data_IF_433937060598
#
_entry.id   IF_433937060598
#
_cell.length_a   1.000
_cell.length_b   1.000
_cell.length_c   1.000
_cell.angle_alpha   90.00
_cell.angle_beta   90.00
_cell.angle_gamma   90.00
#
_symmetry.space_group_name_H-M   'P 1'
#
loop_
_entity.id
_entity.type
_entity.pdbx_description
1 polymer ?
#
# COMPACT_ATOMS: atom_id res chain seq x y z
N UNK A 1 -12.98 29.87 7.62
CA UNK A 1 -12.12 27.99 7.80
C UNK A 1 -12.07 27.50 6.34
N UNK A 2 -10.86 28.10 6.34
CA UNK A 2 -9.80 27.70 4.77
C UNK A 2 -8.53 27.46 4.51
N UNK A 3 -8.14 26.34 4.29
CA UNK A 3 -6.86 26.16 4.48
C UNK A 3 -6.46 24.62 4.56
N UNK A 4 -6.93 23.59 5.81
CA UNK A 4 -7.06 22.22 6.39
C UNK A 4 -7.82 21.56 5.61
N UNK A 5 -8.85 21.45 5.10
CA UNK A 5 -9.35 20.22 4.77
C UNK A 5 -9.20 19.47 3.32
N UNK A 6 -8.30 20.23 2.52
CA UNK A 6 -7.87 19.55 1.54
C UNK A 6 -6.60 18.32 1.89
N UNK A 7 -6.35 17.43 1.23
CA UNK A 7 -5.66 16.55 1.67
C UNK A 7 -3.84 17.39 1.21
N UNK A 8 -3.23 17.04 1.06
CA UNK A 8 -1.65 17.52 1.26
C UNK A 8 -0.83 16.93 0.27
N UNK A 9 -0.70 15.57 0.86
CA UNK A 9 0.02 14.32 0.43
C UNK A 9 0.38 13.00 1.06
N UNK A 10 -1.26 12.39 0.13
CA UNK A 10 -2.23 11.23 0.92
C UNK A 10 -0.52 10.50 0.06
N UNK A 11 -0.76 9.34 1.23
CA UNK A 11 0.66 8.06 1.22
C UNK A 11 0.60 7.26 1.09
N UNK A 12 -0.76 6.76 1.81
CA UNK A 12 -1.41 5.40 2.12
C UNK A 12 -2.78 5.40 2.45
N UNK A 13 -3.34 4.47 2.26
CA UNK A 13 -5.38 3.86 2.57
C UNK A 13 -5.10 3.12 3.07
N UNK A 14 -6.16 2.38 3.63
CA UNK A 14 -6.36 1.06 3.97
C UNK A 14 -7.60 0.98 4.49
N UNK A 15 -8.76 -0.43 4.44
CA UNK A 15 -9.75 -0.35 4.86
C UNK A 15 -10.13 -1.28 6.25
N UNK A 16 -11.18 -0.32 6.71
CA UNK A 16 -11.34 -1.85 8.22
C UNK A 16 -12.42 -2.29 7.41
N UNK A 17 -12.31 -3.68 6.88
CA UNK A 17 -13.12 -4.36 6.22
C UNK A 17 -14.38 -4.46 6.97
N UNK A 18 -14.13 -5.07 8.25
CA UNK A 18 -15.74 -5.29 9.20
C UNK A 18 -16.61 -3.77 9.38
N UNK A 19 -15.86 -2.96 9.65
CA UNK A 19 -16.72 -1.51 9.77
C UNK A 19 -16.84 -0.57 8.77
N UNK A 20 -16.27 -1.15 7.49
CA UNK A 20 -16.14 -0.59 5.82
C UNK A 20 -15.60 0.97 6.06
N UNK A 21 -15.34 1.05 6.67
CA UNK A 21 -14.14 2.37 6.66
C UNK A 21 -13.12 2.40 6.35
N UNK A 22 -12.59 3.60 5.47
CA UNK A 22 -11.09 3.92 4.62
C UNK A 22 -10.56 5.04 5.61
N UNK A 23 -9.11 4.39 6.07
CA UNK A 23 -8.22 4.72 6.37
C UNK A 23 -7.32 5.70 5.59
N UNK A 24 -6.84 6.90 5.57
CA UNK A 24 -5.76 7.57 4.54
C UNK A 24 -4.97 8.41 5.80
N UNK A 25 -4.01 8.30 5.22
CA UNK A 25 -2.32 8.55 5.78
C UNK A 25 -2.39 9.93 4.91
N UNK A 26 -2.75 11.51 5.32
CA UNK A 26 -2.50 12.63 4.98
C UNK A 26 -1.05 13.19 5.30
N UNK A 27 0.41 12.62 4.81
CA UNK A 27 1.58 12.76 5.97
C UNK A 27 1.87 14.17 5.20
N UNK A 28 1.36 15.13 3.92
CA UNK A 28 1.66 16.25 3.71
C UNK A 28 1.10 17.34 4.86
N UNK A 29 0.38 16.92 5.88
CA UNK A 29 -0.46 17.36 7.11
C UNK A 29 -0.19 16.82 8.46
N UNK A 30 0.77 15.24 8.33
CA UNK A 30 0.88 14.90 9.33
C UNK A 30 -0.36 14.15 10.34
N UNK A 31 -1.13 13.59 9.98
CA UNK A 31 -2.60 13.33 9.77
C UNK A 31 -2.99 12.10 9.30
N UNK A 32 -3.82 11.20 10.05
CA UNK A 32 -5.13 10.57 9.41
C UNK A 32 -6.24 10.66 9.44
N UNK A 33 -6.83 10.13 8.23
CA UNK A 33 -8.34 11.12 8.31
C UNK A 33 -9.04 9.36 7.99
N UNK A 34 -10.28 9.52 8.59
CA UNK A 34 -11.40 8.40 8.35
C UNK A 34 -12.47 8.55 7.73
N UNK A 35 -12.88 7.61 6.80
CA UNK A 35 -13.76 8.24 6.16
C UNK A 35 -14.83 7.10 6.08
N UNK A 36 -16.20 7.35 5.82
CA UNK A 36 -17.07 6.08 5.46
C UNK A 36 -16.63 5.59 4.10
N UNK A 37 -17.24 4.43 3.77
CA UNK A 37 -17.19 3.39 2.40
C UNK A 37 -17.41 4.33 1.61
N UNK A 38 -18.44 5.47 1.95
CA UNK A 38 -18.81 6.53 0.69
C UNK A 38 -18.41 7.58 0.37
N UNK A 39 -16.87 7.90 1.21
CA UNK A 39 -16.11 8.92 1.19
C UNK A 39 -16.41 10.11 2.05
N UNK A 40 -17.70 9.93 3.02
CA UNK A 40 -17.75 11.18 4.09
C UNK A 40 -16.62 11.43 5.39
N UNK A 41 -16.27 12.12 6.16
CA UNK A 41 -15.34 11.94 6.95
C UNK A 41 -15.96 11.79 8.30
N UNK A 42 -14.95 10.95 9.10
CA UNK A 42 -15.45 10.44 10.32
C UNK A 42 -14.95 11.32 11.35
N UNK A 43 -13.39 10.84 11.16
CA UNK A 43 -12.58 11.41 11.89
C UNK A 43 -10.97 11.68 11.55
N UNK A 44 -10.51 12.82 12.16
CA UNK A 44 -9.32 13.08 12.03
C UNK A 44 -8.54 12.61 13.16
N UNK A 45 -7.09 12.01 13.10
CA UNK A 45 -6.12 12.05 14.16
C UNK A 45 -4.66 12.34 13.78
N UNK A 46 -4.19 13.89 14.52
CA UNK A 46 -3.03 14.70 14.22
C UNK A 46 -2.31 14.55 15.50
N UNK A 47 -1.26 15.47 15.46
CA UNK A 47 -0.27 15.22 16.77
C UNK A 47 -0.64 15.44 17.87
N UNK A 48 -1.93 15.68 18.01
CA UNK A 48 -2.65 16.16 19.62
C UNK A 48 -3.30 14.91 19.68
N UNK A 49 -3.24 13.93 18.90
CA UNK A 49 -3.14 12.53 19.25
C UNK A 49 -2.35 11.67 19.26
N UNK A 50 -1.09 12.31 18.95
CA UNK A 50 0.06 11.43 18.75
C UNK A 50 0.62 11.01 17.28
N UNK A 51 -0.11 11.40 16.46
CA UNK A 51 -0.10 11.34 14.88
C UNK A 51 0.85 12.16 14.52
N UNK A 52 2.52 11.97 14.42
CA UNK A 52 3.43 12.71 14.24
C UNK A 52 4.12 13.17 12.63
N UNK A 53 4.36 12.03 12.29
CA UNK A 53 5.12 11.49 10.83
C UNK A 53 4.40 10.60 10.12
N UNK A 54 3.00 9.95 9.68
CA UNK A 54 2.40 9.06 9.21
C UNK A 54 2.91 8.66 8.39
N UNK A 55 3.28 7.30 8.17
CA UNK A 55 3.83 7.09 6.35
C UNK A 55 2.98 5.80 5.85
N UNK A 56 2.68 5.28 6.60
CA UNK A 56 1.87 3.54 6.06
C UNK A 56 1.17 3.15 7.42
N UNK A 57 -0.09 2.47 6.91
CA UNK A 57 -0.86 1.83 8.26
C UNK A 57 -1.20 0.60 8.22
N UNK A 58 -1.40 -0.41 8.76
CA UNK A 58 -2.19 -1.71 8.29
C UNK A 58 -3.31 -1.75 9.51
N UNK A 59 -4.48 -2.65 9.08
CA UNK A 59 -5.66 -2.55 9.99
C UNK A 59 -5.91 -4.47 10.29
N UNK A 60 -5.75 -4.65 11.38
CA UNK A 60 -5.94 -6.20 11.48
C UNK A 60 -7.39 -6.28 11.70
N UNK A 61 -8.03 -7.80 11.65
CA UNK A 61 -9.12 -8.21 11.52
C UNK A 61 -10.25 -8.04 12.76
N UNK A 62 -8.93 -7.57 13.81
CA UNK A 62 -9.99 -6.66 15.32
C UNK A 62 -10.22 -5.11 15.05
N UNK A 63 -9.82 -4.57 13.90
CA UNK A 63 -9.78 -3.34 14.32
C UNK A 63 -8.71 -2.29 14.65
N UNK A 64 -7.22 -3.02 15.07
CA UNK A 64 -6.53 -2.51 15.73
C UNK A 64 -5.61 -1.81 14.37
N UNK A 65 -5.30 -0.69 14.19
CA UNK A 65 -4.35 0.12 13.36
C UNK A 65 -2.46 0.18 13.69
N UNK A 66 -2.21 -0.55 13.06
CA UNK A 66 -0.56 -0.72 13.23
C UNK A 66 -0.39 0.38 12.29
N UNK A 67 0.32 1.77 12.96
CA UNK A 67 0.62 2.90 12.26
C UNK A 67 2.20 3.31 11.87
N UNK A 68 3.02 3.23 11.10
CA UNK A 68 4.38 3.51 11.31
C UNK A 68 4.21 5.25 11.18
N UNK A 69 5.09 5.63 11.49
CA UNK A 69 5.67 7.14 11.71
C UNK A 69 7.16 7.18 11.97
N UNK A 70 7.18 7.59 10.25
CA UNK A 70 8.80 8.67 10.59
C UNK A 70 9.21 9.23 11.79
N UNK A 71 10.68 9.25 11.68
CA UNK A 71 11.48 10.32 12.54
C UNK A 71 11.70 11.45 11.86
N UNK A 72 10.87 12.44 12.75
CA UNK A 72 10.48 13.79 12.64
C UNK A 72 11.83 14.99 13.14
N UNK A 73 12.61 14.56 13.31
CA UNK A 73 13.84 15.22 14.00
C UNK A 73 14.36 15.26 15.52
N UNK A 74 15.61 15.55 15.70
CA UNK A 74 15.82 15.69 17.30
C UNK A 74 15.51 14.60 18.00
N UNK A 75 15.01 14.18 19.13
CA UNK A 75 15.29 13.14 19.86
C UNK A 75 14.33 12.06 19.17
N UNK A 76 13.50 12.30 18.54
CA UNK A 76 12.24 11.88 17.80
C UNK A 76 12.95 10.09 17.31
N UNK A 77 12.08 9.36 17.50
CA UNK A 77 12.07 7.87 16.99
C UNK A 77 11.30 7.31 15.98
N UNK A 78 11.43 6.48 14.61
CA UNK A 78 10.49 6.10 14.03
C UNK A 78 10.21 5.01 15.12
N UNK A 79 8.67 4.62 14.74
CA UNK A 79 8.10 4.17 15.65
C UNK A 79 6.87 3.07 14.89
N UNK A 80 6.08 2.33 15.26
CA UNK A 80 4.78 1.61 15.30
C UNK A 80 3.85 2.05 16.22
N UNK A 81 3.43 2.76 16.16
CA UNK A 81 2.24 2.94 17.07
C UNK A 81 0.84 2.34 17.00
N UNK A 82 0.46 1.52 17.77
CA UNK A 82 -1.16 0.49 17.65
C UNK A 82 -1.47 1.19 18.50
N UNK A 83 -2.88 1.48 17.50
CA UNK A 83 -4.07 2.11 18.05
C UNK A 83 -5.28 0.67 18.76
N UNK A 84 -5.89 1.31 19.18
CA UNK A 84 -7.54 0.11 19.41
C UNK A 84 -8.40 0.49 18.67
N UNK A 85 -9.70 -0.34 17.98
CA UNK A 85 -10.78 0.30 17.84
C UNK A 85 -11.51 1.37 17.79
N UNK A 86 -11.14 1.96 18.71
CA UNK A 86 -11.97 3.11 19.15
C UNK A 86 -10.60 4.33 18.92
N UNK A 87 -9.33 3.79 17.79
CA UNK A 87 -8.63 4.85 17.98
C UNK A 87 -7.77 5.03 18.89
N UNK A 88 -7.75 4.76 20.54
CA UNK A 88 -6.82 5.03 21.64
C UNK A 88 -5.41 4.31 21.24
N UNK A 89 -4.60 5.41 21.64
CA UNK A 89 -3.51 4.75 22.20
C UNK A 89 -3.68 3.79 22.49
N UNK A 90 -2.71 2.22 22.52
CA UNK A 90 -2.32 1.44 23.43
C UNK A 90 -1.04 0.81 23.88
N UNK A 91 0.00 1.54 22.59
CA UNK A 91 1.91 1.08 22.86
C UNK A 91 2.15 1.42 21.41
N UNK A 92 3.61 1.83 21.56
CA UNK A 92 4.34 2.48 20.80
C UNK A 92 5.58 1.11 20.74
N UNK A 93 5.79 0.62 19.67
CA UNK A 93 7.04 0.06 19.21
C UNK A 93 7.98 0.48 18.76
N UNK A 94 9.54 1.03 19.55
CA UNK A 94 10.38 1.16 18.44
C UNK A 94 11.11 0.08 18.15
N UNK A 95 11.61 0.18 16.56
CA UNK A 95 12.82 -0.47 16.13
C UNK A 95 13.65 -0.04 16.61
N UNK A 96 14.06 -1.54 16.85
CA UNK A 96 15.45 -1.79 17.72
C UNK A 96 15.68 -3.02 17.49
N UNK A 97 17.21 -3.60 17.94
CA UNK A 97 17.81 -4.87 18.23
C UNK A 97 18.24 -5.13 16.74
N UNK A 98 18.55 -4.52 15.73
CA UNK A 98 19.28 -4.93 14.88
C UNK A 98 20.23 -3.58 14.09
N UNK A 99 21.40 -3.93 13.64
CA UNK A 99 22.21 -3.21 13.30
C UNK A 99 21.76 -2.24 11.60
N UNK A 100 21.96 -0.58 12.19
CA UNK A 100 21.40 0.86 11.39
C UNK A 100 19.44 0.70 12.01
N UNK A 101 19.28 0.07 13.11
CA UNK A 101 17.91 0.63 13.62
C UNK A 101 18.21 2.30 13.62
N UNK A 102 18.98 2.69 14.61
CA UNK A 102 19.15 3.95 14.44
C UNK A 102 18.79 5.08 12.83
N UNK A 103 18.90 4.59 12.04
CA UNK A 103 18.76 5.54 10.67
C UNK A 103 17.77 4.76 10.10
N UNK A 104 16.56 3.88 10.66
CA UNK A 104 15.53 3.47 9.88
C UNK A 104 14.43 4.12 9.79
N UNK A 105 13.55 4.17 9.48
CA UNK A 105 12.44 4.73 9.45
C UNK A 105 11.45 4.28 8.42
N UNK A 106 10.32 3.76 9.46
CA UNK A 106 9.49 2.92 9.22
C UNK A 106 8.74 3.25 7.94
N UNK A 107 8.15 3.18 7.13
CA UNK A 107 7.47 3.44 5.73
C UNK A 107 5.86 2.53 5.66
N UNK A 108 6.38 1.18 5.56
CA UNK A 108 4.66 0.24 5.23
C UNK A 108 5.27 -0.98 6.29
N UNK A 109 3.64 -1.24 6.96
CA UNK A 109 3.59 -2.12 8.10
C UNK A 109 2.47 -3.52 7.16
N UNK A 110 2.47 -4.31 7.78
CA UNK A 110 1.54 -5.89 7.31
C UNK A 110 1.48 -6.74 8.40
N UNK A 111 1.13 -7.71 8.83
CA UNK A 111 0.77 -8.30 9.93
C UNK A 111 0.62 -10.17 9.36
N UNK A 112 1.48 -10.94 10.09
CA UNK A 112 1.32 -12.53 9.44
C UNK A 112 0.29 -12.74 10.59
N UNK A 113 0.25 -14.17 10.01
CA UNK A 113 -1.07 -14.61 11.60
C UNK A 113 0.40 -15.01 12.43
N UNK A 114 -0.56 -15.27 13.84
CA UNK A 114 0.28 -15.40 15.10
C UNK A 114 0.63 -13.98 15.72
N UNK A 115 0.75 -12.95 14.78
CA UNK A 115 1.04 -11.45 14.99
C UNK A 115 2.59 -10.97 15.05
N UNK A 116 3.31 -11.97 13.78
CA UNK A 116 4.28 -11.22 13.20
C UNK A 116 3.80 -10.11 12.80
N UNK A 117 5.02 -8.99 12.72
CA UNK A 117 4.95 -7.72 12.17
C UNK A 117 6.25 -7.27 11.54
N UNK A 118 5.67 -7.31 9.95
CA UNK A 118 6.67 -6.94 9.13
C UNK A 118 7.06 -5.28 8.71
N UNK A 119 7.94 -5.17 8.61
CA UNK A 119 7.98 -3.54 8.22
C UNK A 119 9.05 -3.08 7.24
N UNK A 120 8.58 -2.75 5.97
CA UNK A 120 9.73 -2.16 5.25
C UNK A 120 10.18 -0.34 5.67
N UNK A 121 10.59 -0.16 5.08
CA UNK A 121 11.51 1.50 5.75
C UNK A 121 12.74 1.90 4.59
N UNK A 122 12.60 3.35 5.24
CA UNK A 122 14.12 3.96 4.72
C UNK A 122 15.10 3.62 5.69
N UNK A 123 16.68 3.84 5.11
CA UNK A 123 17.67 3.71 6.23
C UNK A 123 17.99 2.31 6.28
N UNK A 124 17.78 0.87 5.88
CA UNK A 124 18.50 -0.13 5.67
C UNK A 124 17.52 -1.02 4.31
N UNK A 125 17.98 -2.23 3.89
CA UNK A 125 18.11 -3.10 2.92
C UNK A 125 17.14 -4.30 3.20
N UNK A 126 15.60 -4.46 3.12
CA UNK A 126 15.53 -5.70 3.81
C UNK A 126 14.18 -5.36 4.24
N UNK A 127 13.13 -6.25 5.05
CA UNK A 127 11.94 -6.08 6.04
C UNK A 127 12.67 -6.19 7.55
N UNK A 128 12.24 -5.73 8.40
CA UNK A 128 12.30 -5.48 9.65
C UNK A 128 11.56 -7.22 10.35
N UNK A 129 11.49 -8.01 10.62
CA UNK A 129 10.48 -8.65 10.98
C UNK A 129 10.66 -8.88 12.73
N UNK A 130 9.04 -8.36 13.38
CA UNK A 130 9.16 -8.61 14.69
C UNK A 130 8.06 -9.53 15.24
N UNK A 131 8.25 -9.72 16.75
CA UNK A 131 7.20 -10.66 17.13
C UNK A 131 5.94 -9.88 17.39
N UNK A 132 5.01 -10.67 17.96
CA UNK A 132 3.81 -10.10 18.28
C UNK A 132 3.71 -9.17 19.58
N UNK A 133 5.12 -9.23 20.09
CA UNK A 133 5.28 -7.91 21.18
C UNK A 133 6.31 -6.76 21.04
N UNK A 134 6.22 -6.88 19.56
CA UNK A 134 7.23 -5.93 18.56
C UNK A 134 8.76 -6.04 18.89
N UNK A 135 8.83 -7.11 19.70
CA UNK A 135 10.85 -6.99 19.60
C UNK A 135 11.64 -8.01 17.96
N UNK A 136 12.36 -7.17 18.21
CA UNK A 136 13.06 -7.56 17.05
C UNK A 136 13.58 -9.45 16.74
N UNK A 137 12.89 -10.09 15.78
CA UNK A 137 13.30 -11.62 15.66
C UNK A 137 14.13 -11.23 14.25
N UNK A 138 14.48 -11.12 13.41
CA UNK A 138 15.68 -11.04 12.22
C UNK A 138 15.02 -9.94 11.13
N UNK A 139 15.62 -10.43 9.64
CA UNK A 139 15.64 -9.45 9.16
C UNK A 139 15.08 -10.41 7.93
N UNK A 140 14.01 -9.89 6.75
CA UNK A 140 14.32 -10.82 5.30
C UNK A 140 14.85 -9.63 4.53
N UNK A 141 15.89 -10.40 3.69
CA UNK A 141 16.26 -10.03 2.33
C UNK A 141 16.42 -10.61 1.21
N UNK A 142 15.64 -10.94 0.06
CA UNK A 142 15.49 -11.48 -0.96
C UNK A 142 17.21 -11.29 -1.56
N UNK A 143 17.31 -13.15 -1.97
CA UNK A 143 18.39 -12.99 -2.60
C UNK A 143 17.89 -13.64 -4.34
N UNK A 144 18.64 -13.17 -4.83
CA UNK A 144 17.80 -13.53 -6.58
C UNK A 144 19.56 -14.17 -7.22
N UNK A 145 19.31 -15.27 -7.16
CA UNK A 145 20.50 -16.01 -8.09
C UNK A 145 20.34 -16.16 -9.33
N UNK A 146 19.21 -15.35 -10.54
CA UNK A 146 19.24 -15.69 -11.40
C UNK A 146 19.46 -14.02 -12.09
N UNK A 147 19.12 -13.26 -11.72
CA UNK A 147 19.99 -11.98 -11.07
C UNK A 147 21.24 -11.73 -11.11
N UNK A 148 21.95 -12.27 -10.17
CA UNK A 148 23.08 -12.27 -9.95
C UNK A 148 23.34 -11.28 -8.37
N UNK A 149 21.68 -11.11 -7.84
CA UNK A 149 21.94 -10.53 -6.84
C UNK A 149 22.16 -10.86 -5.48
N UNK A 150 23.73 -10.65 -5.25
CA UNK A 150 24.53 -10.84 -4.19
C UNK A 150 24.37 -9.73 -2.88
N UNK A 151 23.68 -9.44 -2.48
CA UNK A 151 23.44 -8.50 -1.44
C UNK A 151 21.90 -8.41 -1.18
N UNK A 152 21.90 -7.53 0.07
CA UNK A 152 20.11 -7.60 0.80
C UNK A 152 19.91 -6.18 -0.67
N UNK A 153 18.86 -6.23 -0.51
CA UNK A 153 17.75 -5.65 -1.80
C UNK A 153 16.79 -4.64 -1.01
N UNK A 154 16.47 -3.51 -1.72
CA UNK A 154 15.61 -2.35 -1.07
C UNK A 154 14.52 -2.95 -0.72
N UNK A 155 13.84 -2.68 -0.31
CA UNK A 155 12.25 -3.13 -0.24
C UNK A 155 10.92 -1.61 0.12
N UNK A 156 10.28 -1.52 -0.61
CA UNK A 156 9.86 0.00 -0.37
C UNK A 156 8.02 -0.37 -0.13
N UNK A 157 7.88 -1.78 -0.15
CA UNK A 157 6.48 -2.30 0.22
C UNK A 157 6.53 -3.55 0.94
N UNK A 158 5.72 -4.16 1.98
CA UNK A 158 5.03 -5.25 2.40
C UNK A 158 4.44 -5.63 2.57
N UNK A 159 3.84 -6.52 1.80
CA UNK A 159 2.17 -7.27 1.63
C UNK A 159 2.10 -8.56 2.60
N UNK A 160 1.28 -8.93 3.43
CA UNK A 160 0.52 -10.22 3.22
C UNK A 160 -0.96 -10.60 3.46
N UNK A 161 -0.97 -11.43 2.37
CA UNK A 161 -2.22 -12.00 1.83
C UNK A 161 -2.87 -13.10 2.96
N UNK A 162 -4.33 -13.14 2.59
CA UNK A 162 -4.86 -14.24 3.44
C UNK A 162 -4.67 -15.34 3.66
N UNK A 163 -3.27 -16.53 2.74
CA UNK A 163 -2.72 -17.45 2.47
C UNK A 163 -1.32 -17.05 3.78
N UNK A 164 -1.01 -16.11 3.94
CA UNK A 164 0.02 -15.66 4.98
C UNK A 164 1.23 -15.64 4.13
N UNK A 165 0.92 -15.43 3.12
CA UNK A 165 1.80 -15.01 1.86
C UNK A 165 2.68 -13.78 2.30
N UNK A 166 3.77 -13.77 2.19
CA UNK A 166 4.78 -12.59 2.10
C UNK A 166 5.01 -11.89 0.88
N UNK A 167 4.38 -10.79 0.16
CA UNK A 167 4.81 -9.81 -1.03
C UNK A 167 5.76 -8.66 -0.78
N UNK A 168 7.22 -9.14 -0.92
CA UNK A 168 8.05 -7.89 -1.01
C UNK A 168 8.53 -7.41 -2.59
N UNK A 169 8.02 -5.97 -2.55
CA UNK A 169 8.51 -5.08 -3.59
C UNK A 169 9.75 -4.16 -3.61
N UNK A 170 10.65 -4.58 -4.60
CA UNK A 170 11.68 -3.35 -4.45
C UNK A 170 11.44 -2.78 -5.35
N UNK A 171 11.88 -1.12 -5.19
CA UNK A 171 11.73 -0.26 -5.91
C UNK A 171 13.24 -0.19 -6.73
N UNK A 172 13.85 -0.19 -6.39
CA UNK A 172 15.55 -0.21 -6.88
C UNK A 172 15.51 -1.59 -8.64
N UNK A 173 15.11 -2.73 -8.17
CA UNK A 173 15.05 -3.91 -9.18
C UNK A 173 13.63 -3.74 -9.84
N UNK A 174 12.78 -3.09 -9.29
CA UNK A 174 11.44 -3.35 -10.03
C UNK A 174 11.11 -4.56 -9.87
N UNK A 175 10.98 -5.45 -8.73
CA UNK A 175 10.90 -6.65 -8.91
C UNK A 175 9.80 -6.74 -7.75
N UNK A 176 9.10 -8.22 -7.63
CA UNK A 176 8.55 -8.77 -6.26
C UNK A 176 8.97 -9.73 -5.98
N UNK A 177 9.16 -10.20 -4.79
CA UNK A 177 9.64 -11.48 -3.87
C UNK A 177 8.40 -12.02 -3.10
N UNK A 178 7.94 -13.41 -3.54
CA UNK A 178 7.47 -13.99 -2.64
C UNK A 178 7.48 -14.77 -1.73
N UNK A 179 7.02 -14.92 -0.57
CA UNK A 179 7.49 -15.99 0.42
C UNK A 179 6.17 -16.88 1.03
N UNK A 180 6.34 -17.63 1.48
CA UNK A 180 5.18 -18.47 1.91
C UNK A 180 5.37 -17.78 3.27
N UNK A 181 4.64 -18.63 4.68
CA UNK A 181 4.24 -18.28 5.57
C UNK A 181 5.40 -18.65 6.85
N UNK A 182 5.90 -19.47 6.26
CA UNK A 182 7.52 -20.02 6.79
C UNK A 182 8.97 -19.35 6.68
N UNK A 183 8.47 -18.13 5.39
CA UNK A 183 9.47 -17.17 5.22
C UNK A 183 10.69 -17.62 4.09
N UNK A 184 10.20 -19.16 3.72
CA UNK A 184 10.77 -19.97 2.53
C UNK A 184 10.31 -19.14 1.45
N UNK A 185 11.68 -18.69 0.49
CA UNK A 185 11.17 -18.14 -0.71
C UNK A 185 10.47 -18.79 -1.76
N UNK A 186 9.58 -18.35 -2.53
CA UNK A 186 8.78 -19.06 -3.53
C UNK A 186 8.93 -18.57 -4.63
N UNK A 187 8.99 -17.75 -5.42
CA UNK A 187 9.38 -17.09 -6.70
C UNK A 187 9.38 -15.40 -6.26
N UNK A 188 9.87 -15.00 -7.76
CA UNK A 188 10.15 -13.64 -7.97
C UNK A 188 9.50 -13.13 -9.29
N UNK A 189 9.22 -11.68 -9.62
CA UNK A 189 8.35 -11.40 -10.67
C UNK A 189 8.28 -9.96 -10.76
N UNK A 190 8.34 -9.22 -11.97
CA UNK A 190 8.50 -7.96 -12.41
C UNK A 190 10.05 -7.84 -12.73
N UNK A 191 10.04 -6.69 -13.66
CA UNK A 191 11.78 -6.64 -14.26
C UNK A 191 11.23 -4.78 -13.98
N UNK A 192 12.79 -4.19 -13.87
CA UNK A 192 13.32 -2.62 -13.93
C UNK A 192 12.95 -2.40 -15.10
N UNK A 193 12.30 -1.38 -15.69
CA UNK A 193 12.46 -0.20 -16.84
C UNK A 193 11.06 0.06 -17.01
N UNK A 194 10.63 1.28 -17.72
CA UNK A 194 10.21 2.32 -18.16
C UNK A 194 9.55 2.06 -19.17
N UNK A 195 9.18 0.50 -19.85
CA UNK A 195 7.94 -0.15 -21.05
C UNK A 195 6.95 -0.33 -20.58
N UNK A 196 6.00 -0.76 -21.19
CA UNK A 196 4.43 -1.70 -20.85
C UNK A 196 5.43 -3.12 -20.04
N UNK A 197 4.47 -3.67 -19.12
CA UNK A 197 4.78 -4.80 -18.60
C UNK A 197 6.13 -4.70 -17.42
N UNK A 198 7.20 -3.54 -17.62
CA UNK A 198 7.88 -3.66 -16.36
C UNK A 198 8.33 -2.26 -15.29
N UNK A 199 8.46 -2.71 -14.30
CA UNK A 199 8.41 -1.33 -13.28
C UNK A 199 9.59 -0.17 -13.38
N UNK A 200 9.46 0.85 -13.43
CA UNK A 200 10.24 1.79 -13.21
C UNK A 200 10.49 2.33 -11.61
N UNK A 201 9.59 2.81 -11.09
CA UNK A 201 9.42 3.18 -9.75
C UNK A 201 8.42 2.72 -8.76
N UNK A 202 7.97 1.41 -8.82
CA UNK A 202 6.88 0.98 -7.77
C UNK A 202 6.86 1.36 -6.77
N UNK A 203 5.55 1.78 -5.90
CA UNK A 203 6.04 1.95 -4.55
C UNK A 203 5.00 1.39 -3.66
N UNK A 204 4.01 0.47 -4.45
CA UNK A 204 2.81 -0.74 -3.26
C UNK A 204 2.58 -1.51 -4.28
N UNK A 205 1.74 -2.47 -3.71
CA UNK A 205 1.27 -3.82 -4.45
C UNK A 205 0.05 -4.08 -3.41
N UNK A 206 -1.12 -4.17 -4.22
CA UNK A 206 -2.44 -4.45 -3.93
C UNK A 206 -2.80 -5.92 -4.13
N UNK A 207 -3.20 -6.97 -3.21
CA UNK A 207 -4.27 -8.32 -3.82
C UNK A 207 -5.30 -8.04 -3.94
N UNK A 208 -5.85 -8.61 -4.77
CA UNK A 208 -7.19 -9.29 -5.34
C UNK A 208 -7.02 -11.05 -5.07
N UNK A 209 -7.47 -11.29 -4.09
CA UNK A 209 -7.95 -12.66 -3.41
C UNK A 209 -8.79 -13.57 -4.48
N UNK A 210 -9.55 -12.79 -4.76
CA UNK A 210 -11.25 -13.18 -5.47
C UNK A 210 -10.93 -13.52 -6.99
N UNK A 211 -10.40 -12.49 -7.81
CA UNK A 211 -9.58 -12.39 -9.19
C UNK A 211 -8.90 -12.91 -9.15
N UNK A 212 -7.69 -13.19 -7.68
CA UNK A 212 -6.41 -13.73 -8.20
C UNK A 212 -5.26 -12.79 -9.05
N UNK A 213 -5.45 -11.78 -8.90
CA UNK A 213 -4.83 -10.68 -9.88
C UNK A 213 -3.75 -9.78 -8.46
N UNK A 214 -2.38 -9.25 -9.04
CA UNK A 214 -1.90 -8.67 -7.85
C UNK A 214 -1.93 -7.02 -9.08
N UNK A 215 -1.77 -5.94 -8.26
CA UNK A 215 -2.00 -4.53 -9.00
C UNK A 215 -0.35 -3.96 -7.87
N UNK A 216 0.33 -3.35 -8.67
CA UNK A 216 1.05 -2.48 -8.47
C UNK A 216 1.44 -1.27 -8.99
N UNK A 217 1.19 -0.47 -8.32
CA UNK A 217 0.98 1.03 -8.77
C UNK A 217 3.15 1.79 -9.22
N UNK A 218 3.08 1.95 -9.73
CA UNK A 218 4.10 2.80 -10.43
C UNK A 218 4.06 4.30 -10.50
N UNK A 219 4.91 4.81 -9.40
CA UNK A 219 5.45 6.30 -9.23
C UNK A 219 5.25 7.12 -10.55
N UNK A 220 6.87 6.74 -11.26
CA UNK A 220 7.05 7.64 -12.50
C UNK A 220 6.74 6.65 -13.41
N UNK A 221 5.94 5.60 -13.81
CA UNK A 221 5.06 5.50 -14.56
C UNK A 221 3.59 5.93 -15.01
N UNK A 222 3.04 6.47 -13.66
CA UNK A 222 1.73 7.55 -13.48
C UNK A 222 0.70 5.66 -14.04
N UNK A 223 1.04 4.90 -13.31
CA UNK A 223 0.55 3.45 -13.88
C UNK A 223 0.28 1.99 -12.77
N UNK A 224 -1.10 1.79 -12.72
CA UNK A 224 -1.31 0.61 -11.97
C UNK A 224 -0.86 -0.90 -12.91
N UNK A 225 0.00 -1.53 -12.58
CA UNK A 225 0.74 -2.65 -13.67
C UNK A 225 -0.02 -3.22 -13.04
N UNK A 226 -0.66 -4.95 -13.56
CA UNK A 226 -1.19 -5.96 -12.46
C UNK A 226 -0.97 -7.13 -13.40
N UNK A 227 -0.47 -8.43 -12.84
CA UNK A 227 -0.02 -9.18 -12.54
C UNK A 227 -1.10 -10.60 -12.02
N UNK A 228 -0.78 -11.81 -12.69
CA UNK A 228 -1.42 -12.74 -12.61
C UNK A 228 -0.36 -13.68 -10.83
N UNK A 229 -1.65 -13.41 -9.85
CA UNK A 229 -1.14 -14.10 -8.15
C UNK A 229 -0.80 -15.41 -8.37
N UNK A 230 -0.55 -16.42 -9.64
CA UNK A 230 -0.32 -18.01 -9.11
C UNK A 230 1.76 -17.82 -9.50
N UNK A 231 1.78 -17.10 -10.47
CA UNK A 231 2.86 -16.84 -11.33
C UNK A 231 3.88 -15.52 -11.42
N UNK A 232 2.75 -14.48 -10.78
CA UNK A 232 3.98 -13.15 -11.29
C UNK A 232 3.71 -12.85 -12.76
N UNK A 233 3.10 -13.63 -13.77
CA UNK A 233 3.24 -13.20 -14.97
C UNK A 233 2.03 -12.04 -15.43
N UNK A 234 2.59 -10.83 -15.95
CA UNK A 234 2.15 -10.02 -16.56
C UNK A 234 1.00 -9.87 -17.06
N UNK A 235 -0.25 -9.44 -16.63
CA UNK A 235 -0.88 -9.21 -17.64
C UNK A 235 -1.42 -8.17 -18.88
N UNK A 236 -1.77 -6.58 -17.59
CA UNK A 236 -2.42 -5.23 -18.51
C UNK A 236 -1.28 -4.64 -17.51
N UNK A 237 -1.42 -3.59 -17.83
CA UNK A 237 -1.78 -1.93 -17.06
C UNK A 237 -2.25 -1.03 -17.48
N UNK A 238 -2.81 0.01 -16.74
CA UNK A 238 -3.67 1.17 -16.63
C UNK A 238 -3.49 2.15 -15.84
N UNK A 239 -3.95 3.31 -16.31
CA UNK A 239 -3.41 4.90 -15.88
C UNK A 239 -2.77 5.02 -17.42
N UNK A 240 -1.72 6.39 -16.45
CA UNK A 240 -0.66 7.14 -17.42
C UNK A 240 -0.89 8.52 -16.32
N UNK A 241 0.11 9.39 -17.22
CA UNK A 241 -0.09 11.14 -16.03
C UNK A 241 -1.68 11.86 -16.90
N UNK A 242 -2.22 12.41 -15.78
CA UNK A 242 -3.14 12.63 -15.91
C UNK A 242 -4.11 13.31 -14.53
N UNK A 243 -5.19 13.93 -14.88
CA UNK A 243 -6.04 14.30 -14.01
C UNK A 243 -7.48 13.66 -14.29
N UNK A 244 -7.46 13.32 -15.29
CA UNK A 244 -8.87 12.28 -15.36
C UNK A 244 -9.61 11.10 -14.48
N UNK A 245 -10.55 10.59 -14.38
CA UNK A 245 -11.08 9.33 -13.99
C UNK A 245 -9.91 7.99 -14.65
N UNK A 246 -9.28 7.09 -13.72
CA UNK A 246 -8.11 6.49 -14.31
C UNK A 246 -7.04 6.73 -14.43
N UNK A 247 -6.57 8.52 -14.52
CA UNK A 247 -5.25 9.05 -14.71
C UNK A 247 -4.62 9.15 -12.98
N UNK A 248 -3.20 9.40 -13.41
CA UNK A 248 -2.75 9.23 -12.05
C UNK A 248 -1.31 10.28 -12.30
N UNK A 249 -1.27 11.12 -11.27
CA UNK A 249 0.14 12.02 -10.82
C UNK A 249 0.51 11.38 -9.64
N UNK A 250 2.09 10.59 -10.01
CA UNK A 250 3.07 9.72 -8.78
C UNK A 250 2.31 9.66 -7.90
N UNK A 251 1.06 8.68 -8.54
CA UNK A 251 0.62 7.80 -7.21
C UNK A 251 1.78 6.57 -6.04
N UNK A 252 1.26 6.92 -4.85
CA UNK A 252 2.17 5.91 -4.39
C UNK A 252 1.99 4.56 -3.40
N UNK A 253 0.04 4.80 -3.61
CA UNK A 253 -0.37 3.37 -2.54
C UNK A 253 -1.44 2.84 -3.38
N UNK A 254 -1.75 1.77 -3.00
CA UNK A 254 -2.78 0.77 -3.25
C UNK A 254 -3.07 -0.06 -2.30
N UNK A 255 -4.59 -0.15 -2.74
CA UNK A 255 -5.27 -0.64 -1.78
C UNK A 255 -6.61 -1.43 -2.25
N UNK A 256 -6.68 -3.15 -2.17
CA UNK A 256 -7.88 -3.85 -3.09
C UNK A 256 -8.67 -4.31 -1.73
N UNK A 257 -10.24 -3.81 -1.77
CA UNK A 257 -10.86 -4.22 -0.73
C UNK A 257 -11.93 -5.36 -1.28
N UNK A 258 -12.63 -5.61 -0.18
CA UNK A 258 -13.33 -7.10 -0.82
C UNK A 258 -14.62 -6.70 -1.59
N UNK A 259 -14.73 -5.40 -1.39
CA UNK A 259 -16.02 -4.82 -2.46
C UNK A 259 -15.40 -4.61 -3.74
N UNK A 260 -14.22 -5.18 -4.17
CA UNK A 260 -13.15 -4.99 -5.17
C UNK A 260 -13.13 -3.42 -5.92
N UNK A 261 -13.09 -3.14 -5.01
CA UNK A 261 -12.42 -1.55 -5.47
C UNK A 261 -10.81 -1.84 -5.39
N UNK A 262 -10.15 -0.90 -6.20
CA UNK A 262 -8.86 -0.30 -6.27
C UNK A 262 -8.73 1.21 -5.39
N UNK A 263 -8.53 1.17 -4.21
CA UNK A 263 -8.04 2.50 -3.86
C UNK A 263 -7.28 2.73 -4.18
N UNK A 264 -6.74 3.69 -4.68
CA UNK A 264 -4.84 4.55 -5.55
C UNK A 264 -4.74 6.03 -4.15
N UNK A 265 -3.77 6.00 -3.99
CA UNK A 265 -3.11 7.41 -3.67
C UNK A 265 -2.74 7.71 -4.80
N UNK A 266 -3.70 9.17 -5.22
CA UNK A 266 -3.34 9.49 -6.32
C UNK A 266 -2.61 11.09 -5.83
N UNK A 267 -1.48 11.26 -4.99
CA UNK A 267 -1.05 11.54 -4.40
C UNK A 267 -0.90 13.01 -4.94
N UNK A 268 -0.72 13.75 -6.20
CA UNK A 268 0.12 14.95 -7.13
C UNK A 268 -1.22 15.46 -7.71
N UNK A 269 -2.14 14.43 -7.35
CA UNK A 269 -3.84 15.40 -7.42
C UNK A 269 -4.74 14.99 -5.76
N UNK A 270 -3.67 14.74 -5.34
CA UNK A 270 -4.34 15.74 -3.89
C UNK A 270 -5.36 14.86 -3.80
N UNK A 271 -5.80 13.29 -3.82
CA UNK A 271 -6.79 12.66 -3.97
C UNK A 271 -6.53 11.33 -3.87
N UNK A 272 -7.82 10.65 -3.41
CA UNK A 272 -7.87 9.29 -3.49
C UNK A 272 -8.57 8.60 -4.65
N UNK A 273 -8.16 8.09 -5.33
CA UNK A 273 -9.49 7.43 -6.64
C UNK A 273 -9.97 5.94 -6.03
N UNK A 274 -11.25 5.79 -6.24
CA UNK A 274 -11.50 4.40 -6.06
C UNK A 274 -12.10 4.33 -7.38
N UNK A 275 -11.62 3.13 -7.78
CA UNK A 275 -11.49 2.09 -9.27
C UNK A 275 -12.72 0.99 -8.96
N UNK A 276 -13.59 0.92 -9.65
CA UNK A 276 -14.26 -0.32 -9.44
C UNK A 276 -13.26 -1.54 -10.11
N UNK A 277 -13.28 -2.78 -9.47
CA UNK A 277 -12.72 -4.11 -10.53
C UNK A 277 -13.57 -4.76 -11.41
N UNK A 278 -13.35 -4.58 -12.56
CA UNK A 278 -14.50 -5.54 -13.01
C UNK A 278 -13.58 -6.58 -13.62
N UNK A 279 -13.62 -8.31 -12.91
CA UNK A 279 -13.26 -9.25 -13.66
C UNK A 279 -13.48 -9.30 -15.59
N UNK A 280 -12.32 -9.08 -16.10
CA UNK A 280 -12.70 -9.50 -17.46
C UNK A 280 -13.15 -10.86 -17.80
N UNK A 281 -14.23 -11.01 -18.35
CA UNK A 281 -15.11 -11.76 -18.85
C UNK A 281 -14.13 -12.60 -19.94
N UNK A 282 -13.58 -13.45 -19.60
CA UNK A 282 -13.00 -14.83 -20.48
C UNK A 282 -13.97 -14.85 -21.71
N UNK A 283 -13.84 -13.87 -23.07
CA UNK A 283 -14.23 -14.56 -24.23
C UNK A 283 -13.32 -15.34 -24.98
N UNK A 284 -13.96 -16.77 -24.70
CA UNK A 284 -13.74 -18.19 -25.37
C UNK A 284 -13.93 -17.87 -26.88
N UNK A 285 -13.06 -17.46 -27.57
CA UNK A 285 -12.70 -17.65 -29.20
C UNK A 285 -13.35 -16.95 -29.77
N UNK A 286 -13.04 -16.16 -30.94
CA UNK A 286 -13.03 -15.78 -32.50
C UNK A 286 -14.13 -14.64 -32.61
N UNK A 287 -12.94 -13.67 -32.39
CA UNK A 287 -13.09 -12.78 -33.06
C UNK A 287 -12.56 -11.11 -33.08
N UNK A 288 -11.22 -10.70 -33.88
CA UNK A 288 -10.90 -9.32 -33.00
C UNK A 288 -11.78 -8.34 -32.64
N UNK A 289 -11.36 -7.56 -31.47
CA UNK A 289 -12.34 -6.65 -30.98
C UNK A 289 -11.13 -6.45 -29.61
N UNK A 290 -10.24 -5.43 -29.96
CA UNK A 290 -9.82 -4.68 -29.16
C UNK A 290 -10.24 -4.23 -28.16
N UNK A 291 -10.40 -4.51 -26.74
CA UNK A 291 -12.23 -3.91 -25.60
C UNK A 291 -10.55 -4.01 -24.27
N UNK A 292 -10.16 -2.46 -24.48
CA UNK A 292 -9.77 -1.70 -23.19
C UNK A 292 -10.78 -1.81 -21.77
N UNK A 293 -10.61 -1.93 -20.69
CA UNK A 293 -11.29 -2.47 -19.14
C UNK A 293 -12.47 -0.79 -19.31
N UNK A 294 -13.56 -1.16 -19.08
CA UNK A 294 -14.24 -0.17 -19.15
C UNK A 294 -14.95 0.88 -17.81
N UNK A 295 -14.61 1.99 -17.83
CA UNK A 295 -15.30 2.66 -17.39
C UNK A 295 -16.17 2.78 -16.87
N UNK A 296 -17.12 2.79 -15.68
CA UNK A 296 -18.39 3.63 -15.44
C UNK A 296 -18.42 4.88 -14.40
N UNK A 297 -18.86 5.98 -15.28
CA UNK A 297 -18.34 6.97 -14.49
C UNK A 297 -19.92 7.21 -13.64
N UNK A 298 -19.37 7.39 -12.13
CA UNK A 298 -19.99 8.10 -10.70
C UNK A 298 -20.69 8.83 -11.46
N UNK A 299 -21.87 8.85 -11.32
CA UNK A 299 -23.13 9.53 -11.69
C UNK A 299 -23.28 10.85 -10.36
N UNK A 300 -22.48 11.92 -10.94
CA UNK A 300 -23.27 13.19 -10.30
C UNK A 300 -24.36 13.10 -9.71
N UNK A 301 -24.66 13.79 -8.36
CA UNK A 301 -25.93 13.99 -7.42
C UNK A 301 -26.42 15.08 -8.31
N UNK A 302 -27.66 15.06 -9.08
CA UNK A 302 -28.36 16.55 -9.48
C UNK A 302 -28.18 17.47 -8.79
N UNK A 303 -27.83 19.07 -8.93
CA UNK A 303 -27.71 20.14 -8.87
C UNK A 303 -29.44 20.69 -8.14
N UNK A 304 -29.28 21.26 -7.12
CA UNK A 304 -30.37 21.37 -6.60
C UNK A 304 -30.84 23.01 -7.57
N UNK A 305 -32.10 22.79 -8.33
CA UNK A 305 -32.49 24.17 -8.75
C UNK A 305 -32.22 25.09 -7.63
N UNK A 306 -32.01 26.08 -7.80
CA UNK A 306 -33.10 27.39 -6.79
C UNK A 306 -34.27 27.88 -7.09
N UNK A 307 -35.11 27.55 -6.40
CA UNK A 307 -36.52 28.63 -6.78
C UNK A 307 -36.13 29.76 -5.80
#
# INVERSE_FOLDING_TARGET
MEGNDRLSYPSSVSVDEANREIYLVDSGHGRIIIYTEDGYPLHVLDKDDGVEAPTGLWIDNAGYVYLCQAKTGGEDRGRISILDPCLRWVRDIFLQGFDGADKFSPRTVALGKEGKIYVSGDGFEGVVVLDKNGAFSHIISPEDVLLGIKGKVDICAVYIDGNDRIYLLSEGYGRVYVYDKNEDFLFGFGQKGGSTGKLSRPRSLGIDEVSHWIYIVDYLRHTVTVYKYENGQYLFEFGGQGWGPGWFQFPTYIYIDHAQRALVADTFNQRIQVLKITAMETIKTTEEKTLLPGFLPVKRAPEKEER
#
